data_IF_738395560336
#
_entry.id   IF_738395560336
#
_cell.length_a   1.000
_cell.length_b   1.000
_cell.length_c   1.000
_cell.angle_alpha   90.00
_cell.angle_beta   90.00
_cell.angle_gamma   90.00
#
_symmetry.space_group_name_H-M   'P 1'
#
loop_
_entity.id
_entity.type
_entity.pdbx_description
1 polymer ?
#
# COMPACT_ATOMS: atom_id res chain seq x y z
N UNK A 1 -0.79 6.78 -19.07
CA UNK A 1 -2.06 6.45 -19.20
C UNK A 1 -2.83 5.02 -19.69
N UNK A 2 -2.57 4.61 -21.25
CA UNK A 2 -3.20 3.77 -21.63
C UNK A 2 -2.65 2.51 -21.02
N UNK A 3 -1.24 2.53 -21.06
CA UNK A 3 -0.71 0.80 -20.40
C UNK A 3 -1.08 0.88 -19.30
N UNK A 4 -1.05 1.71 -18.61
CA UNK A 4 -1.39 1.53 -17.08
C UNK A 4 -2.92 1.69 -16.53
N UNK A 5 -3.81 1.78 -17.70
CA UNK A 5 -5.01 1.54 -17.69
C UNK A 5 -5.56 -0.14 -17.61
N UNK A 6 -4.52 -0.62 -18.97
CA UNK A 6 -4.57 -1.85 -19.12
C UNK A 6 -3.52 -3.16 -17.93
N UNK A 7 -2.89 -2.57 -17.32
CA UNK A 7 -2.30 -3.39 -16.34
C UNK A 7 -2.99 -3.27 -15.16
N UNK A 8 -3.99 -2.17 -14.95
CA UNK A 8 -5.02 -2.39 -13.87
C UNK A 8 -5.36 -2.94 -13.80
N UNK A 9 -6.51 -3.12 -15.23
CA UNK A 9 -7.52 -3.82 -15.51
C UNK A 9 -7.03 -5.30 -15.34
N UNK A 10 -6.12 -5.81 -16.37
CA UNK A 10 -5.31 -7.23 -15.90
C UNK A 10 -5.00 -7.80 -14.24
N UNK A 11 -4.83 -6.45 -13.55
CA UNK A 11 -4.07 -6.61 -12.22
C UNK A 11 -5.42 -6.76 -11.58
N UNK A 12 -6.95 -6.55 -11.47
CA UNK A 12 -8.48 -6.80 -11.12
C UNK A 12 -8.51 -8.15 -11.70
N UNK A 13 -8.46 -8.36 -12.94
CA UNK A 13 -9.16 -9.60 -13.68
C UNK A 13 -8.68 -11.04 -12.89
N UNK A 14 -6.98 -10.54 -12.50
CA UNK A 14 -6.34 -12.16 -12.34
C UNK A 14 -6.26 -11.41 -10.38
N UNK A 15 -6.62 -10.99 -9.90
CA UNK A 15 -6.84 -10.68 -8.31
C UNK A 15 -8.33 -11.58 -8.46
N UNK A 16 -9.39 -11.30 -8.76
CA UNK A 16 -10.49 -11.99 -9.06
C UNK A 16 -10.45 -13.89 -9.12
N UNK A 17 -9.42 -13.92 -9.87
CA UNK A 17 -9.36 -15.38 -10.92
C UNK A 17 -10.08 -15.97 -9.46
N UNK A 18 -10.54 -17.19 -10.30
CA UNK A 18 -11.47 -18.68 -9.47
C UNK A 18 -9.85 -19.87 -9.19
N UNK A 19 -9.09 -19.70 -10.09
CA UNK A 19 -7.87 -20.72 -10.14
C UNK A 19 -6.47 -19.83 -9.29
N UNK A 20 -6.02 -20.11 -8.52
CA UNK A 20 -5.08 -20.36 -7.24
C UNK A 20 -3.88 -19.71 -7.94
N UNK A 21 -3.02 -20.35 -9.39
CA UNK A 21 -2.13 -19.91 -9.64
C UNK A 21 -2.47 -18.14 -10.61
N UNK A 22 -3.50 -17.86 -10.95
CA UNK A 22 -3.66 -16.65 -11.82
C UNK A 22 -3.82 -15.70 -10.48
N UNK A 23 -4.49 -16.02 -9.36
CA UNK A 23 -4.65 -15.31 -8.34
C UNK A 23 -2.65 -15.05 -7.85
N UNK A 24 -2.18 -15.85 -7.76
CA UNK A 24 -0.61 -15.35 -7.83
C UNK A 24 0.06 -14.52 -8.20
N UNK A 25 -0.45 -14.83 -9.60
CA UNK A 25 0.12 -14.04 -10.85
C UNK A 25 -0.14 -12.19 -10.25
N UNK A 26 -1.45 -12.43 -9.82
CA UNK A 26 -1.91 -10.80 -9.60
C UNK A 26 -1.32 -10.41 -8.01
N UNK A 27 -1.09 -10.92 -7.26
CA UNK A 27 0.05 -10.46 -6.74
C UNK A 27 1.10 -10.31 -6.87
N UNK A 28 1.54 -10.99 -7.59
CA UNK A 28 3.18 -10.46 -8.27
C UNK A 28 3.33 -9.77 -8.90
N UNK A 29 1.95 -8.87 -9.71
CA UNK A 29 1.56 -7.86 -10.72
C UNK A 29 1.63 -6.61 -9.71
N UNK A 30 0.60 -6.77 -8.76
CA UNK A 30 0.49 -5.72 -7.73
C UNK A 30 2.05 -5.19 -6.82
N UNK A 31 3.24 -6.30 -6.72
CA UNK A 31 4.61 -6.22 -6.31
C UNK A 31 5.59 -5.55 -7.59
N UNK A 32 4.91 -6.01 -8.77
CA UNK A 32 5.56 -4.86 -9.96
C UNK A 32 5.07 -3.29 -9.58
N UNK A 33 3.71 -3.23 -9.15
CA UNK A 33 3.55 -1.63 -9.55
C UNK A 33 4.04 -1.08 -8.33
N UNK A 34 4.36 -1.72 -7.39
CA UNK A 34 5.14 -0.75 -6.44
C UNK A 34 6.53 0.30 -7.02
N UNK A 35 7.05 -0.45 -7.63
CA UNK A 35 8.12 0.51 -8.81
C UNK A 35 7.57 1.69 -9.49
N UNK A 36 6.11 1.82 -9.42
CA UNK A 36 5.08 3.21 -10.13
C UNK A 36 3.67 3.55 -9.13
N UNK A 37 5.08 4.15 -7.62
CA UNK A 37 4.66 4.95 -6.58
C UNK A 37 2.54 5.37 -7.04
N UNK A 38 3.04 6.43 -7.82
CA UNK A 38 2.02 7.44 -8.67
C UNK A 38 0.63 6.35 -8.77
N UNK A 39 0.82 5.42 -9.52
CA UNK A 39 -0.05 4.13 -10.20
C UNK A 39 -0.82 3.78 -8.75
N UNK A 40 -0.19 3.15 -7.48
CA UNK A 40 -0.49 2.32 -6.59
C UNK A 40 -1.54 3.84 -5.67
N UNK A 41 -0.55 5.03 -5.50
CA UNK A 41 -1.11 5.97 -4.78
C UNK A 41 -2.52 6.60 -5.07
N UNK A 42 -2.45 6.84 -6.68
CA UNK A 42 -4.10 7.07 -7.20
C UNK A 42 -4.84 5.74 -6.82
N UNK A 43 -4.50 4.70 -7.34
CA UNK A 43 -5.60 3.90 -7.21
C UNK A 43 -5.91 3.27 -5.50
N UNK A 44 -5.03 3.43 -4.39
CA UNK A 44 -5.12 2.74 -3.47
C UNK A 44 -6.21 2.32 -2.96
N UNK A 45 -7.36 2.87 -3.42
CA UNK A 45 -8.85 2.55 -2.50
C UNK A 45 -9.18 0.96 -3.55
N UNK A 46 -9.43 1.04 -4.87
CA UNK A 46 -9.66 0.23 -5.69
C UNK A 46 -8.80 -0.93 -5.57
N UNK A 47 -7.39 -0.77 -5.72
CA UNK A 47 -6.24 -2.06 -5.92
C UNK A 47 -6.95 -2.77 -3.82
N UNK A 48 -7.26 -1.72 -3.20
CA UNK A 48 -7.02 -2.52 -1.55
C UNK A 48 -8.50 -3.24 -1.17
N UNK A 49 -9.74 -2.82 -2.22
CA UNK A 49 -10.74 -3.26 -2.30
C UNK A 49 -10.98 -4.68 -2.93
N UNK A 50 -9.78 -5.07 -3.72
CA UNK A 50 -9.69 -6.66 -4.75
C UNK A 50 -8.85 -7.08 -3.88
N UNK A 51 -7.57 -6.79 -3.70
CA UNK A 51 -6.95 -7.49 -2.87
C UNK A 51 -6.87 -7.86 -1.22
N UNK A 52 -7.51 -7.12 -0.51
CA UNK A 52 -8.44 -8.03 0.81
C UNK A 52 -8.76 -9.09 1.27
N UNK A 53 -9.06 -9.56 -0.19
CA UNK A 53 -9.77 -11.04 -0.75
C UNK A 53 -8.32 -11.97 -1.18
N UNK A 54 -7.82 -11.10 -0.91
CA UNK A 54 -6.03 -12.43 -0.96
C UNK A 54 -5.40 -12.21 0.32
N UNK A 55 -5.51 -11.69 1.31
CA UNK A 55 -5.37 -11.00 2.40
C UNK A 55 -5.48 -12.59 3.38
N UNK A 56 -6.93 -12.48 2.67
CA UNK A 56 -8.48 -13.29 3.60
C UNK A 56 -8.06 -14.93 2.75
N UNK A 57 -7.21 -15.35 1.80
CA UNK A 57 -7.48 -16.25 0.77
C UNK A 57 -7.11 -17.68 1.38
N UNK A 58 -8.22 -18.89 1.24
CA UNK A 58 -8.30 -19.79 1.66
C UNK A 58 -6.98 -20.85 1.06
N UNK A 59 -6.82 -20.34 -0.26
CA UNK A 59 -5.37 -21.00 -0.38
C UNK A 59 -4.11 -20.68 0.36
N UNK A 60 -3.28 -21.23 1.44
CA UNK A 60 -2.45 -20.95 2.15
C UNK A 60 -1.01 -19.82 1.62
N UNK A 61 -1.07 -20.69 0.06
CA UNK A 61 0.41 -19.64 -0.79
C UNK A 61 0.02 -18.74 -1.08
N UNK A 62 -1.13 -18.33 -2.10
CA UNK A 62 -2.21 -16.79 -2.10
C UNK A 62 -2.31 -16.27 -0.99
N UNK A 63 -2.08 -16.53 0.04
CA UNK A 63 -2.39 -15.66 1.54
C UNK A 63 -1.05 -15.14 1.86
N UNK A 64 -0.25 -15.90 1.76
CA UNK A 64 1.26 -15.55 2.93
C UNK A 64 1.83 -14.57 1.60
N UNK A 65 1.84 -14.53 -0.13
CA UNK A 65 2.40 -13.85 -1.01
C UNK A 65 1.49 -12.37 -0.73
N UNK A 66 0.34 -12.48 -0.40
CA UNK A 66 -0.59 -11.50 -0.43
C UNK A 66 0.25 -10.70 0.86
N UNK A 67 0.17 -11.20 2.27
CA UNK A 67 0.89 -10.68 3.59
C UNK A 67 2.32 -9.96 3.52
N UNK A 68 2.88 -10.72 2.66
CA UNK A 68 4.33 -10.35 2.27
C UNK A 68 4.16 -9.19 1.05
N UNK A 69 3.55 -8.90 0.72
CA UNK A 69 3.19 -8.07 -0.37
C UNK A 69 2.68 -6.69 0.27
N UNK A 70 1.72 -7.32 0.72
CA UNK A 70 1.43 -6.12 1.91
C UNK A 70 1.96 -5.30 3.05
N UNK A 71 3.13 -6.09 3.45
CA UNK A 71 4.40 -5.57 4.15
C UNK A 71 5.62 -4.58 3.71
N UNK A 72 5.62 -4.83 2.29
CA UNK A 72 6.40 -3.99 1.64
C UNK A 72 5.17 -2.71 1.00
N UNK A 73 4.22 -2.88 0.75
CA UNK A 73 3.40 -1.67 0.31
C UNK A 73 2.82 -0.72 1.59
N UNK A 74 3.09 -1.27 2.77
CA UNK A 74 2.95 -0.23 4.18
C UNK A 74 4.68 0.04 4.18
N UNK A 75 5.68 -0.34 4.30
CA UNK A 75 6.79 0.14 4.31
C UNK A 75 7.30 1.88 2.87
N UNK A 76 6.68 1.14 1.77
CA UNK A 76 6.68 2.19 0.83
C UNK A 76 5.40 3.71 1.06
N UNK A 77 4.41 2.85 2.05
CA UNK A 77 3.58 4.33 2.10
C UNK A 77 3.98 5.05 3.32
N UNK A 78 4.85 4.18 4.33
CA UNK A 78 5.75 4.82 5.57
C UNK A 78 6.56 5.88 4.98
N UNK A 79 7.39 5.34 3.99
CA UNK A 79 8.42 6.76 3.14
C UNK A 79 7.53 7.61 2.59
N UNK A 80 6.16 7.41 1.72
CA UNK A 80 5.68 8.49 1.81
C UNK A 80 4.56 9.51 2.31
N UNK A 81 4.16 8.79 3.82
CA UNK A 81 4.07 9.28 5.62
C UNK A 81 5.27 10.28 5.92
N UNK A 82 6.25 10.01 5.93
CA UNK A 82 7.39 10.82 6.39
C UNK A 82 7.19 12.53 6.46
N UNK A 83 6.85 12.87 5.31
CA UNK A 83 6.97 14.50 4.63
C UNK A 83 5.67 14.87 6.07
N UNK A 84 4.51 14.30 6.12
CA UNK A 84 3.48 14.32 6.72
C UNK A 84 3.77 14.10 8.18
N UNK A 85 4.21 13.19 8.55
CA UNK A 85 5.44 13.31 9.92
C UNK A 85 5.77 14.45 10.65
N UNK A 86 7.15 14.55 9.37
CA UNK A 86 8.00 16.05 9.85
C UNK A 86 7.17 17.44 9.59
N UNK A 87 6.33 17.32 9.20
CA UNK A 87 5.21 18.43 9.14
C UNK A 87 4.29 18.43 10.16
N UNK A 88 3.74 17.51 10.80
CA UNK A 88 3.09 17.49 12.18
C UNK A 88 4.06 17.63 13.33
N UNK A 89 4.84 16.80 13.53
CA UNK A 89 5.93 17.49 14.48
C UNK A 89 6.41 18.90 14.49
N UNK A 90 6.71 19.39 13.49
CA UNK A 90 7.31 20.84 13.35
C UNK A 90 5.95 21.73 13.78
N UNK A 91 4.61 21.05 13.41
CA UNK A 91 3.47 21.83 13.90
C UNK A 91 3.25 21.69 15.59
N UNK A 92 3.55 20.86 16.18
CA UNK A 92 3.25 20.20 17.20
C UNK A 92 4.70 21.15 18.03
N UNK A 93 5.75 21.32 17.35
CA UNK A 93 6.82 21.77 18.16
C UNK A 93 6.54 23.21 18.08
N UNK A 94 6.20 23.88 17.16
CA UNK A 94 5.71 25.38 16.71
C UNK A 94 4.53 26.09 17.26
N UNK A 95 3.62 25.26 18.23
CA UNK A 95 2.08 25.28 18.91
C UNK A 95 2.93 26.04 20.39
N UNK A 96 2.97 27.22 20.53
CA UNK A 96 2.88 28.34 21.62
C UNK A 96 2.08 27.75 22.85
N UNK A 97 1.61 27.22 22.45
CA UNK A 97 0.36 26.96 23.91
C UNK A 97 0.33 25.26 24.14
N UNK A 98 1.37 24.28 24.24
CA UNK A 98 1.85 23.26 24.43
C UNK A 98 2.78 23.64 25.70
N UNK A 99 2.32 23.33 27.00
CA UNK A 99 2.71 23.65 28.03
C UNK A 99 3.70 22.16 28.47
N UNK A 100 4.01 21.35 27.47
CA UNK A 100 4.53 20.31 27.97
C UNK A 100 6.04 19.87 27.82
N UNK A 101 6.22 19.81 29.21
CA UNK A 101 8.07 19.84 29.69
C UNK A 101 9.01 19.35 28.81
N UNK A 102 8.60 17.80 27.92
CA UNK A 102 9.44 16.77 27.22
C UNK A 102 9.45 17.30 26.05
N UNK A 103 8.95 18.41 25.43
CA UNK A 103 8.95 19.00 24.44
C UNK A 103 10.32 19.47 23.63
N UNK A 104 10.58 20.58 25.22
CA UNK A 104 11.85 21.22 24.56
C UNK A 104 13.44 20.56 25.13
N UNK A 105 13.26 18.66 25.33
CA UNK A 105 14.59 18.39 25.25
C UNK A 105 15.78 17.39 24.28
N UNK A 106 15.26 18.31 23.64
CA UNK A 106 15.98 17.40 22.41
C UNK A 106 17.01 18.65 21.95
#
# INVERSE_FOLDING_TARGET
ARDETETLQKLYDLLEAKGFEARMEGVALLDLCKNSPKLVTTNIVQIFDDFVLRILDTHKKVKQMALDVLAEIIAILEDALNPVIVLLVEGILKNPNSKDPGVHAA
#
